data_IF_951287179577
#
_entry.id   IF_951287179577
#
_cell.length_a   1.000
_cell.length_b   1.000
_cell.length_c   1.000
_cell.angle_alpha   90.00
_cell.angle_beta   90.00
_cell.angle_gamma   90.00
#
_symmetry.space_group_name_H-M   'P 1'
#
loop_
_entity.id
_entity.type
_entity.pdbx_description
1 polymer ?
#
# COMPACT_ATOMS: atom_id res chain seq x y z
N UNK A 1 -29.52 -5.24 5.45
CA UNK A 1 -27.93 -4.66 5.61
C UNK A 1 -27.93 -3.85 4.16
N UNK A 2 -27.55 -2.86 3.99
CA UNK A 2 -27.51 -2.65 2.63
C UNK A 2 -26.66 -3.16 1.75
N UNK A 3 -27.17 -3.98 0.40
CA UNK A 3 -26.34 -4.49 -0.38
C UNK A 3 -24.54 -4.17 -0.76
N UNK A 4 -25.13 -2.22 -1.28
CA UNK A 4 -23.16 -2.42 -1.34
C UNK A 4 -22.57 -2.69 0.18
N UNK A 5 -23.07 -2.34 0.54
CA UNK A 5 -21.82 -2.71 2.18
C UNK A 5 -21.60 -3.63 2.77
N UNK A 6 -22.45 -5.08 1.74
CA UNK A 6 -22.54 -6.46 2.05
C UNK A 6 -21.47 -6.70 1.14
N UNK A 7 -21.14 -5.95 -0.34
CA UNK A 7 -20.53 -5.93 -1.31
C UNK A 7 -18.84 -5.87 -0.88
N UNK A 8 -18.74 -4.17 -0.06
CA UNK A 8 -17.93 -3.87 0.38
C UNK A 8 -16.83 -4.39 1.71
N UNK A 9 -18.28 -5.03 2.00
CA UNK A 9 -17.59 -6.14 3.23
C UNK A 9 -17.06 -7.41 2.89
N UNK A 10 -16.99 -7.85 1.55
CA UNK A 10 -17.05 -9.08 1.00
C UNK A 10 -15.54 -8.41 0.29
N UNK A 11 -15.42 -7.46 -0.63
CA UNK A 11 -14.31 -7.15 -1.09
C UNK A 11 -13.49 -6.97 0.20
N UNK A 12 -13.20 -6.24 1.10
CA UNK A 12 -12.24 -5.81 1.83
C UNK A 12 -11.75 -7.15 2.36
N UNK A 13 -12.89 -7.95 2.84
CA UNK A 13 -12.09 -9.41 3.42
C UNK A 13 -11.74 -10.17 2.67
N UNK A 14 -11.64 -10.04 0.87
CA UNK A 14 -10.87 -10.55 0.06
C UNK A 14 -9.65 -10.56 -0.39
N UNK A 15 -9.63 -8.57 -0.35
CA UNK A 15 -8.35 -7.94 -0.13
C UNK A 15 -7.40 -8.63 0.88
N UNK A 16 -7.89 -8.68 2.40
CA UNK A 16 -7.26 -8.60 3.42
C UNK A 16 -7.08 -9.75 3.90
N UNK A 17 -6.99 -11.32 2.54
CA UNK A 17 -6.23 -12.50 2.82
C UNK A 17 -5.21 -12.39 2.33
N UNK A 18 -4.32 -12.70 3.56
CA UNK A 18 -2.88 -13.43 3.19
C UNK A 18 -2.79 -14.19 2.15
N UNK A 19 -1.72 -13.62 1.16
CA UNK A 19 -0.78 -14.69 0.08
C UNK A 19 0.32 -15.14 0.69
N UNK A 20 0.67 -14.49 2.09
CA UNK A 20 1.95 -15.28 2.71
C UNK A 20 1.99 -14.74 4.44
N UNK A 21 1.92 -15.24 5.21
CA UNK A 21 2.07 -15.09 6.24
C UNK A 21 3.02 -15.78 7.50
N UNK A 22 4.39 -15.63 7.81
CA UNK A 22 5.32 -16.18 8.37
C UNK A 22 5.48 -14.86 9.77
N UNK A 23 6.31 -15.53 10.46
CA UNK A 23 6.61 -14.60 12.15
C UNK A 23 7.06 -13.25 11.63
N UNK A 24 7.57 -12.83 10.81
CA UNK A 24 8.40 -11.17 10.88
C UNK A 24 7.91 -11.35 9.00
N UNK A 25 6.86 -11.70 8.17
CA UNK A 25 6.73 -11.73 6.54
C UNK A 25 5.23 -11.67 6.61
N UNK A 26 4.41 -10.59 6.15
CA UNK A 26 3.22 -10.58 5.99
C UNK A 26 3.02 -9.92 4.14
N UNK A 27 2.19 -10.78 3.72
CA UNK A 27 1.82 -10.79 2.34
C UNK A 27 0.45 -10.72 2.04
N UNK A 28 -0.63 -9.64 1.98
CA UNK A 28 -1.57 -9.77 1.29
C UNK A 28 -2.05 -8.78 0.04
N UNK A 29 -3.74 -9.20 -0.48
CA UNK A 29 -3.55 -8.35 -1.96
C UNK A 29 -3.39 -6.62 -1.54
N UNK A 30 -3.73 -5.89 -0.58
CA UNK A 30 -3.25 -4.62 -0.03
C UNK A 30 -1.64 -4.53 -0.60
N UNK A 31 -1.25 -5.03 0.00
CA UNK A 31 0.62 -5.27 -0.47
C UNK A 31 1.09 -5.35 -1.96
N UNK A 32 -0.42 -5.80 -2.40
CA UNK A 32 0.03 -5.41 -4.18
C UNK A 32 -0.32 -4.43 -4.41
N UNK A 33 -1.52 -3.79 -4.46
CA UNK A 33 -2.11 -2.06 -4.42
C UNK A 33 -1.13 -1.27 -4.31
N UNK A 34 0.01 -1.46 -2.94
CA UNK A 34 1.03 -0.93 -2.49
C UNK A 34 1.74 -0.58 -3.41
N UNK A 35 2.37 -2.23 -4.07
CA UNK A 35 3.48 -2.08 -4.79
C UNK A 35 3.30 -1.64 -6.19
N UNK A 36 1.93 -1.88 -7.07
CA UNK A 36 1.81 -0.93 -8.38
C UNK A 36 1.73 0.66 -7.93
N UNK A 37 0.98 0.71 -6.73
CA UNK A 37 1.04 2.42 -6.72
C UNK A 37 2.54 3.13 -6.69
N UNK A 38 2.95 2.10 -6.00
CA UNK A 38 4.72 2.51 -6.09
C UNK A 38 5.40 2.96 -6.93
N UNK A 39 4.95 1.84 -8.33
CA UNK A 39 5.59 1.39 -9.22
C UNK A 39 4.86 3.06 -10.16
N UNK A 40 3.61 3.76 -10.09
CA UNK A 40 3.62 4.31 -10.61
C UNK A 40 3.91 5.83 -10.23
N UNK A 41 4.60 5.69 -8.94
CA UNK A 41 4.97 7.21 -8.28
C UNK A 41 6.59 6.82 -8.87
N UNK A 42 6.99 6.01 -8.57
CA UNK A 42 8.62 5.69 -9.57
C UNK A 42 8.37 6.50 -10.76
N UNK A 43 7.21 6.27 -11.96
CA UNK A 43 7.36 6.25 -13.12
C UNK A 43 6.87 7.96 -12.77
N UNK A 44 5.84 8.58 -12.42
CA UNK A 44 5.79 10.01 -12.27
C UNK A 44 7.27 10.64 -11.60
N UNK A 45 7.98 10.18 -10.82
CA UNK A 45 8.85 11.03 -10.40
C UNK A 45 10.29 11.21 -11.17
N UNK A 46 10.72 9.94 -11.58
CA UNK A 46 11.36 9.57 -12.35
C UNK A 46 11.16 10.62 -13.97
N UNK A 47 9.84 10.62 -14.40
CA UNK A 47 9.67 11.44 -15.92
C UNK A 47 9.48 12.66 -15.20
N UNK A 48 8.70 13.34 -13.98
CA UNK A 48 8.26 14.98 -13.98
C UNK A 48 9.36 15.36 -13.01
N UNK A 49 9.99 14.84 -12.09
CA UNK A 49 10.74 15.63 -10.45
C UNK A 49 11.98 14.47 -10.41
N UNK A 50 12.85 14.58 -10.95
CA UNK A 50 13.80 13.81 -10.64
C UNK A 50 14.96 14.36 -9.64
N UNK A 51 14.23 14.33 -8.48
CA UNK A 51 14.83 15.28 -7.76
C UNK A 51 15.59 13.96 -6.49
N UNK A 52 16.50 14.08 -6.20
CA UNK A 52 17.29 13.24 -5.25
C UNK A 52 17.08 12.33 -4.26
N UNK A 53 16.11 13.84 -3.53
CA UNK A 53 15.01 13.00 -2.56
C UNK A 53 13.41 12.57 -2.87
N UNK A 54 13.17 12.40 -3.84
CA UNK A 54 11.85 11.54 -4.33
C UNK A 54 11.60 10.62 -3.46
N UNK A 55 12.46 9.75 -2.82
CA UNK A 55 12.55 8.85 -2.17
C UNK A 55 11.10 8.99 -0.90
N UNK A 56 11.78 10.13 -0.30
CA UNK A 56 11.60 10.60 0.89
C UNK A 56 9.70 10.87 0.81
N UNK A 57 10.05 11.42 -0.29
CA UNK A 57 8.02 12.48 -0.46
C UNK A 57 7.46 11.05 -1.15
N UNK A 58 7.96 10.46 -1.62
CA UNK A 58 6.92 8.86 -1.70
C UNK A 58 7.04 8.07 -0.70
N UNK A 59 7.75 8.04 0.53
CA UNK A 59 7.95 7.59 1.85
C UNK A 59 6.59 8.29 2.56
N UNK A 60 7.04 9.36 2.15
CA UNK A 60 5.68 10.53 3.02
C UNK A 60 4.12 9.76 2.49
N UNK A 61 4.22 10.26 1.50
CA UNK A 61 2.81 9.53 1.01
C UNK A 61 2.20 8.26 1.24
N UNK A 62 3.18 7.49 1.38
CA UNK A 62 2.66 5.84 1.31
C UNK A 62 2.34 5.89 3.39
N UNK A 63 3.19 6.34 3.64
CA UNK A 63 2.51 6.85 5.46
C UNK A 63 1.25 7.47 5.14
N UNK A 64 1.28 8.51 5.11
CA UNK A 64 -0.45 9.18 4.90
C UNK A 64 -0.92 8.29 4.60
N UNK A 65 -0.79 7.71 3.49
CA UNK A 65 -1.77 6.38 3.26
C UNK A 65 -2.52 5.57 4.05
N UNK A 66 -0.90 4.76 4.47
CA UNK A 66 -1.37 3.96 5.69
C UNK A 66 -2.15 4.55 6.97
N UNK A 67 -2.21 6.52 7.34
CA UNK A 67 -2.46 6.75 8.12
C UNK A 67 -4.04 7.14 7.84
N UNK A 68 -4.24 7.42 6.54
CA UNK A 68 -5.82 7.35 6.15
C UNK A 68 -6.51 5.84 6.43
N UNK A 69 -5.96 4.54 5.61
CA UNK A 69 -6.61 3.73 6.11
C UNK A 69 -6.53 3.06 7.97
N UNK A 70 -5.92 3.71 8.38
CA UNK A 70 -6.15 3.66 9.88
C UNK A 70 -7.33 4.66 9.99
N UNK A 71 -7.56 5.76 10.06
CA UNK A 71 -8.30 6.66 10.34
C UNK A 71 -10.10 6.08 9.88
N UNK A 72 -9.54 5.44 9.29
CA UNK A 72 -11.27 5.17 8.26
C UNK A 72 -11.71 3.70 8.51
N UNK A 73 -10.24 2.85 9.38
CA UNK A 73 -10.61 1.45 9.83
C UNK A 73 -12.15 1.35 10.82
N UNK A 74 -12.64 0.13 10.24
CA UNK A 74 -14.19 0.14 10.67
C UNK A 74 -15.34 0.38 10.01
N UNK A 75 -15.20 1.43 9.01
CA UNK A 75 -15.57 1.95 8.13
C UNK A 75 -15.44 0.93 6.52
N UNK A 76 -14.32 1.88 6.29
CA UNK A 76 -14.22 0.98 4.81
C UNK A 76 -13.05 -0.20 4.65
N UNK A 77 -12.07 -0.03 5.66
CA UNK A 77 -11.07 -1.36 5.84
C UNK A 77 -11.27 -1.90 7.33
N UNK A 78 -10.43 -3.13 6.83
CA UNK A 78 -9.95 -3.90 8.36
C UNK A 78 -9.22 -3.47 8.99
N UNK A 79 -9.09 -3.64 10.06
CA UNK A 79 -8.34 -3.13 11.27
C UNK A 79 -7.18 -4.15 10.98
N UNK A 80 -5.78 -3.71 10.89
CA UNK A 80 -4.78 -4.62 10.61
C UNK A 80 -3.99 -4.41 11.47
N UNK A 81 -2.78 -5.09 11.95
CA UNK A 81 -1.73 -5.28 12.81
C UNK A 81 -0.66 -4.17 11.73
N UNK A 82 -0.03 -3.70 13.09
CA UNK A 82 0.82 -2.59 12.84
C UNK A 82 1.77 -3.10 11.74
N UNK A 83 2.25 -4.18 11.99
CA UNK A 83 3.54 -5.28 11.08
C UNK A 83 3.26 -5.01 9.43
N UNK A 84 1.68 -5.15 9.20
CA UNK A 84 1.09 -5.21 8.51
C UNK A 84 1.07 -4.22 6.99
N UNK A 85 1.46 -2.95 8.08
CA UNK A 85 1.52 -1.65 7.08
C UNK A 85 2.62 -1.25 7.43
N UNK A 86 3.83 -1.76 7.81
CA UNK A 86 5.14 -1.63 7.42
C UNK A 86 5.37 -2.40 6.30
N UNK A 87 4.85 -3.88 6.29
CA UNK A 87 5.05 -4.43 5.05
C UNK A 87 4.72 -3.35 3.60
N UNK A 88 3.71 -3.40 3.40
CA UNK A 88 2.90 -2.40 2.38
C UNK A 88 3.89 -1.17 2.20
N UNK A 89 4.60 -0.97 3.40
CA UNK A 89 4.94 0.56 2.90
C UNK A 89 6.40 0.67 2.00
N UNK A 90 7.11 -0.88 2.50
CA UNK A 90 8.15 -1.43 2.39
C UNK A 90 8.02 -1.99 0.87
N UNK A 91 6.92 -2.57 0.50
CA UNK A 91 6.74 -3.01 -0.81
C UNK A 91 5.98 -2.29 -1.56
N UNK A 92 5.44 -0.68 -1.22
CA UNK A 92 5.14 0.67 -2.03
C UNK A 92 7.12 1.30 -2.09
N UNK A 93 7.68 1.01 -1.46
CA UNK A 93 9.06 1.77 -2.06
C UNK A 93 9.42 0.86 -2.33
N UNK A 94 9.25 -0.62 -2.70
CA UNK A 94 10.26 -1.72 -3.34
C UNK A 94 9.45 -1.57 -4.98
N UNK A 95 8.60 -1.34 -5.09
CA UNK A 95 8.10 -0.71 -6.44
C UNK A 95 8.08 0.61 -6.53
N UNK A 96 8.29 1.47 -6.07
CA UNK A 96 8.96 2.89 -6.24
C UNK A 96 10.30 2.76 -6.67
N UNK A 97 11.05 1.94 -6.30
CA UNK A 97 13.13 1.79 -6.59
C UNK A 97 12.82 1.14 -8.13
N UNK A 98 12.14 0.18 -8.28
CA UNK A 98 12.48 -0.78 -9.50
C UNK A 98 12.10 0.46 -10.53
N UNK A 99 10.75 1.54 -10.72
CA UNK A 99 10.91 1.90 -11.51
C UNK A 99 12.03 3.38 -11.46
N UNK A 100 12.33 3.75 -10.60
CA UNK A 100 13.24 4.64 -10.28
C UNK A 100 14.53 4.35 -10.79
N UNK A 101 14.81 3.04 -10.54
CA UNK A 101 16.41 2.69 -10.80
C UNK A 101 16.39 2.44 -12.76
N UNK A 102 15.02 2.02 -13.43
CA UNK A 102 15.07 1.75 -14.78
C UNK A 102 15.36 3.62 -15.79
N UNK A 103 14.89 4.13 -15.19
CA UNK A 103 14.48 5.23 -15.66
C UNK A 103 15.12 6.74 -14.97
#
# INVERSE_FOLDING_TARGET
>A
MNKELLFFNKLQRWMGRPICHKKYFYLDKWSFVHFVSGLILGFIFSCYFPINYAWLIVLGILIVYELFETAISGHLYRKELMINKVWDILIGMVGFFIIWLLL
#
